data_IF_197916476252
#
_entry.id   IF_197916476252
#
_cell.length_a   1.000
_cell.length_b   1.000
_cell.length_c   1.000
_cell.angle_alpha   90.00
_cell.angle_beta   90.00
_cell.angle_gamma   90.00
#
_symmetry.space_group_name_H-M   'P 1'
#
loop_
_entity.id
_entity.type
_entity.pdbx_description
1 polymer ?
#
# COMPACT_ATOMS: atom_id res chain seq x y z
N UNK A 1 21.89 31.03 39.62
CA UNK A 1 21.04 29.82 38.77
C UNK A 1 21.14 30.43 36.96
N UNK A 2 22.40 29.80 36.79
CA UNK A 2 22.67 30.02 34.74
C UNK A 2 21.80 29.22 34.00
N UNK A 3 21.20 30.02 32.97
CA UNK A 3 20.64 29.82 31.92
C UNK A 3 21.53 29.20 30.60
N UNK A 4 21.25 27.88 30.02
CA UNK A 4 22.38 28.03 28.87
C UNK A 4 21.56 28.26 28.01
N UNK A 5 22.46 29.11 26.94
CA UNK A 5 22.09 29.45 25.68
C UNK A 5 22.22 28.39 24.53
N UNK A 6 21.99 27.73 23.91
CA UNK A 6 22.15 27.01 22.66
C UNK A 6 22.25 27.44 21.37
N UNK A 7 23.48 28.36 20.38
CA UNK A 7 23.88 28.42 19.37
C UNK A 7 24.14 27.01 18.59
N UNK A 8 22.43 27.28 17.88
CA UNK A 8 22.91 26.38 16.48
C UNK A 8 23.84 26.62 15.36
N UNK A 9 25.00 26.53 15.22
CA UNK A 9 25.98 26.51 13.92
C UNK A 9 25.36 25.88 12.83
N UNK A 10 24.71 26.33 11.61
CA UNK A 10 24.59 25.76 10.63
C UNK A 10 25.84 25.18 9.66
N UNK A 11 26.27 23.94 9.07
CA UNK A 11 26.84 23.69 8.16
C UNK A 11 26.20 22.87 6.71
N UNK A 12 26.36 23.69 5.67
CA UNK A 12 26.10 23.23 4.65
C UNK A 12 26.32 21.88 3.70
N UNK A 13 25.46 21.26 3.29
CA UNK A 13 25.73 20.09 2.66
C UNK A 13 26.21 20.63 1.15
N UNK A 14 27.26 20.53 0.44
CA UNK A 14 27.69 20.54 -0.79
C UNK A 14 27.11 19.17 -1.74
N UNK A 15 26.78 19.22 -2.85
CA UNK A 15 26.39 18.44 -3.54
C UNK A 15 27.12 18.66 -4.59
N UNK A 16 28.37 18.04 -5.55
CA UNK A 16 29.24 17.58 -6.52
C UNK A 16 28.05 17.35 -7.45
N UNK A 17 27.80 17.97 -8.58
CA UNK A 17 27.01 17.68 -9.99
C UNK A 17 28.86 16.72 -10.73
N UNK A 18 28.34 15.25 -11.43
CA UNK A 18 29.30 14.40 -12.40
C UNK A 18 28.12 14.56 -13.48
N UNK A 19 28.22 14.75 -14.81
CA UNK A 19 27.66 14.95 -15.51
C UNK A 19 28.48 13.94 -16.78
N UNK A 20 27.45 13.44 -18.00
CA UNK A 20 28.10 13.66 -19.46
C UNK A 20 28.54 12.03 -19.47
N UNK A 21 28.86 10.98 -20.33
CA UNK A 21 28.47 10.91 -21.63
C UNK A 21 27.38 9.85 -22.25
N UNK A 22 26.69 10.42 -22.96
CA UNK A 22 26.15 9.77 -24.25
C UNK A 22 26.81 9.95 -25.24
N UNK A 23 27.41 8.35 -26.31
CA UNK A 23 26.98 8.59 -27.82
C UNK A 23 26.10 7.85 -28.08
N UNK A 24 24.98 8.05 -29.04
CA UNK A 24 25.10 8.61 -30.29
C UNK A 24 25.62 7.21 -31.63
N UNK A 25 23.79 6.93 -32.34
CA UNK A 25 23.33 6.44 -33.77
C UNK A 25 24.85 6.23 -34.28
N UNK A 26 24.31 4.76 -34.59
CA UNK A 26 24.03 4.76 -36.38
C UNK A 26 23.38 3.66 -36.72
N UNK A 27 22.67 4.00 -37.93
CA UNK A 27 21.40 3.42 -38.61
C UNK A 27 22.18 3.49 -40.07
N UNK A 28 22.20 2.29 -40.30
CA UNK A 28 22.17 1.77 -42.01
C UNK A 28 22.70 0.25 -42.17
N UNK A 29 21.17 -0.15 -42.74
CA UNK A 29 21.12 -0.86 -43.74
C UNK A 29 19.78 -1.63 -44.25
N UNK A 30 19.10 -1.21 -45.36
CA UNK A 30 18.12 -2.53 -46.09
C UNK A 30 19.14 -3.20 -47.02
N UNK A 31 19.01 -4.10 -47.59
CA UNK A 31 18.24 -3.80 -48.76
C UNK A 31 17.45 -4.52 -48.96
N UNK A 32 16.39 -4.02 -50.20
CA UNK A 32 15.52 -4.56 -50.75
C UNK A 32 15.24 -5.74 -52.07
N UNK A 33 14.19 -5.95 -52.26
CA UNK A 33 13.22 -7.10 -53.37
C UNK A 33 13.73 -8.44 -52.81
N UNK A 34 12.22 -9.30 -52.86
CA UNK A 34 11.34 -8.73 -53.62
C UNK A 34 10.80 -10.45 -54.54
N UNK A 35 9.62 -10.96 -54.00
CA UNK A 35 8.66 -11.28 -55.36
C UNK A 35 7.54 -12.28 -54.85
N UNK A 36 6.25 -11.35 -55.24
CA UNK A 36 4.88 -12.44 -54.82
C UNK A 36 5.30 -13.85 -55.82
N UNK A 37 4.29 -14.81 -55.92
CA UNK A 37 2.53 -14.41 -55.93
C UNK A 37 2.51 -16.49 -55.74
N UNK A 38 0.99 -16.90 -54.84
CA UNK A 38 -0.19 -16.87 -55.55
C UNK A 38 -1.07 -17.59 -54.38
N UNK A 39 -2.24 -17.04 -55.33
CA UNK A 39 -3.66 -17.40 -54.35
C UNK A 39 -4.30 -18.21 -54.94
N UNK A 40 -4.90 -19.21 -54.26
CA UNK A 40 -5.92 -19.97 -54.49
C UNK A 40 -6.96 -20.46 -53.80
N UNK A 41 -7.85 -20.03 -54.28
CA UNK A 41 -9.17 -19.71 -53.41
C UNK A 41 -10.32 -21.52 -54.29
N UNK A 42 -10.74 -22.10 -53.14
CA UNK A 42 -11.90 -23.31 -53.67
C UNK A 42 -12.93 -23.32 -52.40
N UNK A 43 -14.28 -22.84 -52.76
CA UNK A 43 -15.13 -22.72 -51.67
C UNK A 43 -15.43 -24.63 -51.74
N UNK A 44 -16.65 -24.65 -50.39
CA UNK A 44 -17.85 -25.31 -50.33
C UNK A 44 -18.19 -26.90 -50.33
N UNK A 45 -18.83 -27.36 -49.61
CA UNK A 45 -19.51 -27.14 -48.30
C UNK A 45 -19.92 -28.66 -47.22
N UNK A 46 -20.79 -28.09 -46.28
CA UNK A 46 -21.77 -28.61 -45.48
C UNK A 46 -21.57 -30.03 -44.36
N UNK A 47 -22.18 -29.50 -43.14
CA UNK A 47 -22.78 -29.69 -42.22
C UNK A 47 -22.10 -30.99 -40.98
N UNK A 48 -22.55 -30.29 -39.43
CA UNK A 48 -22.84 -30.96 -38.27
C UNK A 48 -22.16 -31.42 -36.90
N UNK A 49 -22.29 -30.45 -36.08
CA UNK A 49 -21.88 -31.31 -34.67
C UNK A 49 -20.24 -32.12 -34.37
N UNK A 50 -19.87 -31.22 -33.55
CA UNK A 50 -19.84 -31.20 -31.60
C UNK A 50 -19.39 -29.97 -31.06
N UNK A 51 -19.83 -29.47 -30.07
CA UNK A 51 -19.34 -28.28 -29.24
C UNK A 51 -18.28 -29.16 -27.70
N UNK A 52 -17.19 -28.27 -27.92
CA UNK A 52 -17.47 -27.98 -26.45
C UNK A 52 -16.76 -26.46 -26.62
N UNK A 53 -17.32 -25.19 -25.92
CA UNK A 53 -17.20 -24.82 -24.49
C UNK A 53 -15.59 -24.26 -24.11
N UNK A 54 -15.57 -23.18 -24.56
CA UNK A 54 -14.07 -22.63 -23.96
C UNK A 54 -14.57 -21.28 -23.26
N UNK A 55 -15.53 -21.09 -22.56
CA UNK A 55 -15.67 -19.94 -21.50
C UNK A 55 -14.51 -19.43 -21.07
N UNK A 56 -14.27 -18.08 -21.56
CA UNK A 56 -13.08 -17.23 -21.05
C UNK A 56 -13.95 -16.93 -20.08
N UNK A 57 -13.86 -17.51 -18.97
CA UNK A 57 -14.33 -17.08 -17.16
C UNK A 57 -13.58 -16.41 -16.45
N UNK A 58 -13.83 -15.17 -16.70
CA UNK A 58 -12.95 -13.46 -16.12
C UNK A 58 -13.38 -14.02 -14.83
N UNK A 59 -12.57 -15.08 -13.70
CA UNK A 59 -12.22 -14.81 -12.40
C UNK A 59 -12.35 -13.95 -11.85
N UNK A 60 -13.58 -12.77 -11.72
CA UNK A 60 -14.05 -11.70 -10.80
C UNK A 60 -12.44 -12.53 -9.69
N UNK A 61 -12.05 -12.16 -8.96
CA UNK A 61 -11.99 -12.60 -7.53
C UNK A 61 -13.19 -11.74 -6.16
N UNK A 62 -14.19 -11.86 -6.21
CA UNK A 62 -15.32 -11.93 -5.46
C UNK A 62 -14.37 -11.57 -3.78
N UNK A 63 -14.27 -10.08 -3.79
CA UNK A 63 -14.06 -9.68 -2.65
C UNK A 63 -15.71 -9.55 -1.20
N UNK A 64 -15.18 -11.04 -0.68
CA UNK A 64 -16.16 -11.93 -0.12
C UNK A 64 -15.71 -11.04 1.67
N UNK A 65 -16.26 -9.75 1.56
CA UNK A 65 -16.26 -9.06 2.89
C UNK A 65 -17.73 -8.76 3.50
N UNK A 66 -18.39 -9.29 4.02
CA UNK A 66 -19.93 -8.41 4.98
C UNK A 66 -19.54 -7.05 5.12
N UNK A 67 -20.53 -6.05 4.91
CA UNK A 67 -20.39 -5.16 5.22
C UNK A 67 -20.63 -4.63 6.90
N UNK A 68 -19.60 -4.50 7.68
CA UNK A 68 -19.28 -4.75 8.98
C UNK A 68 -20.66 -3.15 9.40
N UNK A 69 -20.94 -3.53 10.42
CA UNK A 69 -21.75 -2.23 10.82
C UNK A 69 -20.71 -1.92 11.60
N UNK A 70 -21.43 -0.15 11.39
CA UNK A 70 -20.50 0.88 12.20
C UNK A 70 -19.79 0.71 13.88
N UNK A 71 -21.03 -0.16 14.16
CA UNK A 71 -20.35 -0.65 15.70
C UNK A 71 -19.53 -1.59 15.04
N UNK A 72 -17.97 -2.08 15.57
CA UNK A 72 -17.80 -3.01 15.94
C UNK A 72 -16.80 -2.97 14.81
N UNK A 73 -16.74 -2.04 14.03
CA UNK A 73 -15.23 -2.01 12.60
C UNK A 73 -14.22 -1.94 13.43
N UNK A 74 -13.94 -1.13 14.81
CA UNK A 74 -12.57 -0.46 15.50
C UNK A 74 -12.41 -1.76 15.93
N UNK A 75 -13.17 -3.06 16.51
CA UNK A 75 -13.00 -3.89 17.03
C UNK A 75 -12.58 -5.23 15.76
N UNK A 76 -13.06 -5.30 14.96
CA UNK A 76 -12.65 -5.73 13.39
C UNK A 76 -11.25 -5.22 13.01
N UNK A 77 -10.79 -4.16 12.56
CA UNK A 77 -9.79 -3.75 12.95
C UNK A 77 -8.63 -3.88 13.98
N UNK A 78 -9.13 -3.79 14.89
CA UNK A 78 -7.87 -4.44 15.97
C UNK A 78 -7.42 -5.67 15.87
N UNK A 79 -8.68 -6.34 15.65
CA UNK A 79 -8.22 -7.96 15.24
C UNK A 79 -7.42 -8.42 14.46
N UNK A 80 -7.89 -7.96 13.14
CA UNK A 80 -7.19 -7.62 11.79
C UNK A 80 -5.37 -7.38 12.05
N UNK A 81 -5.29 -6.45 12.95
CA UNK A 81 -3.76 -5.75 13.16
C UNK A 81 -2.82 -6.88 13.99
N UNK A 82 -3.95 -7.61 14.67
CA UNK A 82 -3.13 -8.88 15.38
C UNK A 82 -2.70 -9.82 14.67
N UNK A 83 -3.05 -9.90 13.45
CA UNK A 83 -2.47 -10.73 12.51
C UNK A 83 -1.71 -10.12 11.83
N UNK A 84 -1.36 -8.79 11.58
CA UNK A 84 -0.33 -8.34 11.07
C UNK A 84 -1.44 -7.98 9.30
N UNK A 85 -2.93 -7.23 9.91
CA UNK A 85 -3.37 -7.11 8.24
C UNK A 85 -4.42 -6.10 8.87
N UNK A 86 -4.87 -5.67 7.75
CA UNK A 86 -6.37 -4.98 7.79
C UNK A 86 -7.17 -5.27 7.33
N UNK A 87 -8.82 -4.51 7.78
CA UNK A 87 -9.65 -5.82 7.16
C UNK A 87 -9.60 -5.12 5.37
N UNK A 88 -10.38 -6.12 4.56
CA UNK A 88 -10.86 -6.15 3.11
C UNK A 88 -9.61 -6.33 2.76
N UNK A 89 -8.65 -6.56 3.02
CA UNK A 89 -7.14 -6.79 2.24
C UNK A 89 -7.13 -8.34 1.99
N UNK A 90 -6.75 -9.01 0.75
CA UNK A 90 -6.56 -10.14 0.57
C UNK A 90 -5.72 -10.92 2.10
N UNK A 91 -6.53 -12.30 1.84
CA UNK A 91 -6.12 -13.11 3.13
C UNK A 91 -4.65 -13.14 3.37
N UNK A 92 -3.95 -13.42 2.22
CA UNK A 92 -2.36 -13.91 2.29
C UNK A 92 -1.71 -12.11 2.36
N UNK A 93 -1.76 -10.93 2.31
CA UNK A 93 -1.51 -9.51 2.58
C UNK A 93 -1.53 -9.25 4.14
N UNK A 94 -0.58 -8.47 4.28
CA UNK A 94 -0.34 -7.87 6.00
C UNK A 94 0.73 -7.81 5.94
N UNK A 95 1.76 -7.31 7.21
CA UNK A 95 3.10 -6.84 7.47
C UNK A 95 3.82 -8.17 7.23
N UNK A 96 4.89 -8.25 6.42
CA UNK A 96 5.99 -9.33 5.80
C UNK A 96 6.05 -9.89 4.46
N UNK A 97 4.23 -9.84 4.19
CA UNK A 97 4.75 -10.00 2.83
C UNK A 97 4.98 -9.48 1.43
N UNK A 98 5.71 -10.44 0.70
CA UNK A 98 6.96 -9.81 -0.09
C UNK A 98 5.89 -8.78 -1.45
N UNK A 99 6.52 -7.76 -2.09
CA UNK A 99 6.18 -7.31 -3.25
C UNK A 99 5.88 -8.08 -4.32
N UNK A 100 6.57 -9.17 -4.62
CA UNK A 100 5.80 -9.88 -6.09
C UNK A 100 4.61 -10.59 -5.38
N UNK A 101 4.05 -11.00 -4.04
CA UNK A 101 2.77 -11.74 -3.82
C UNK A 101 1.91 -10.81 -4.14
N UNK A 102 2.20 -9.79 -3.59
CA UNK A 102 1.54 -7.98 -3.85
C UNK A 102 0.87 -8.03 -5.67
N UNK A 103 2.00 -8.01 -6.06
CA UNK A 103 2.04 -8.12 -7.41
C UNK A 103 0.97 -9.43 -8.00
N UNK A 104 1.05 -10.24 -7.63
CA UNK A 104 0.12 -11.48 -7.94
C UNK A 104 -1.17 -10.75 -7.87
N UNK A 105 -1.49 -10.38 -5.87
CA UNK A 105 -2.86 -10.52 -5.84
C UNK A 105 -3.29 -8.90 -5.82
N UNK A 106 -3.06 -8.57 -6.88
CA UNK A 106 -3.46 -6.69 -7.15
C UNK A 106 -2.78 -6.17 -8.51
N UNK A 107 -1.43 -7.00 -8.99
CA UNK A 107 -1.15 -6.27 -9.90
C UNK A 107 0.23 -5.04 -9.54
N UNK A 108 0.23 -4.47 -10.72
CA UNK A 108 1.69 -3.38 -10.41
C UNK A 108 0.76 -2.52 -9.35
N UNK A 109 1.46 -1.25 -8.45
CA UNK A 109 0.60 0.07 -8.39
C UNK A 109 0.54 0.82 -9.63
N UNK A 110 -0.07 1.78 -8.94
CA UNK A 110 -1.11 2.78 -10.00
C UNK A 110 0.16 3.67 -10.55
N UNK A 111 1.03 3.35 -9.98
CA UNK A 111 1.82 4.86 -10.71
C UNK A 111 3.39 3.69 -10.95
N UNK A 112 2.86 2.67 -11.50
CA UNK A 112 4.12 1.40 -11.98
C UNK A 112 5.36 1.59 -11.20
N UNK A 113 5.60 2.14 -10.16
CA UNK A 113 6.50 2.64 -9.67
C UNK A 113 7.67 1.17 -8.81
N UNK A 114 8.88 1.18 -9.05
CA UNK A 114 9.79 0.31 -8.06
C UNK A 114 10.27 0.36 -6.63
N UNK A 115 9.93 1.85 -6.44
CA UNK A 115 9.53 2.15 -4.75
C UNK A 115 9.63 1.67 -3.84
N UNK A 116 10.05 1.92 -2.54
CA UNK A 116 9.51 1.22 -1.51
C UNK A 116 7.74 1.66 -0.87
N UNK A 117 7.62 2.38 -1.78
CA UNK A 117 6.14 2.75 -1.33
C UNK A 117 5.30 2.13 -2.26
N UNK A 118 4.37 1.86 -2.33
CA UNK A 118 2.89 1.02 -3.58
C UNK A 118 2.00 1.75 -2.99
N UNK A 119 1.50 2.48 -4.07
CA UNK A 119 -0.18 2.85 -4.32
C UNK A 119 -1.13 2.27 -5.24
N UNK A 120 -1.61 2.20 -4.14
CA UNK A 120 -3.25 1.07 -4.55
C UNK A 120 -4.68 2.03 -4.62
N UNK A 121 -4.71 2.81 -5.44
CA UNK A 121 -5.65 3.63 -5.32
C UNK A 121 -7.43 3.15 -5.52
N UNK A 122 -7.43 2.02 -6.29
CA UNK A 122 -8.80 1.14 -6.52
C UNK A 122 -8.87 0.53 -5.08
N UNK A 123 -7.99 0.14 -4.43
CA UNK A 123 -8.04 -0.75 -2.73
C UNK A 123 -7.82 0.25 -1.79
N UNK A 124 -7.34 1.45 -2.00
CA UNK A 124 -7.39 2.83 -1.40
C UNK A 124 -6.53 2.64 0.26
N UNK A 125 -5.49 1.57 -0.36
CA UNK A 125 -4.01 1.33 0.47
C UNK A 125 -2.96 1.91 -0.21
N UNK A 126 -2.38 1.97 0.79
CA UNK A 126 -0.54 2.59 0.45
C UNK A 126 0.20 1.28 1.04
N UNK A 127 1.14 0.71 0.55
CA UNK A 127 1.89 0.01 0.81
C UNK A 127 3.18 0.51 1.37
N UNK A 128 4.05 0.58 2.55
CA UNK A 128 5.99 0.68 2.17
C UNK A 128 6.44 -0.88 2.69
N UNK A 129 7.39 -0.73 1.95
CA UNK A 129 8.55 -1.95 1.90
C UNK A 129 9.25 -1.96 2.31
N UNK A 130 10.17 -2.61 3.14
CA UNK A 130 11.53 -2.48 3.94
C UNK A 130 12.71 -2.81 2.56
N UNK A 131 13.82 -2.63 3.14
CA UNK A 131 14.91 -3.41 1.98
C UNK A 131 15.12 -4.55 1.41
N UNK A 132 14.38 -5.42 1.78
CA UNK A 132 14.02 -6.88 1.13
C UNK A 132 13.05 -7.07 0.96
N UNK A 133 12.19 -6.26 0.50
CA UNK A 133 10.98 -5.92 -0.27
C UNK A 133 9.88 -6.60 0.45
N UNK A 134 9.92 -6.60 1.66
CA UNK A 134 8.65 -6.80 2.42
C UNK A 134 7.83 -5.80 3.22
N UNK A 135 6.55 -6.26 3.42
CA UNK A 135 5.47 -5.25 3.93
C UNK A 135 5.88 -4.66 5.31
N UNK A 136 6.61 -3.34 5.50
CA UNK A 136 6.81 -2.89 6.79
C UNK A 136 5.29 -2.03 7.32
N UNK A 137 4.22 -1.26 6.53
CA UNK A 137 3.37 -0.42 6.62
C UNK A 137 2.36 -0.84 5.52
N UNK A 138 1.71 -0.85 6.11
CA UNK A 138 0.22 -0.87 5.47
C UNK A 138 -0.92 0.61 5.94
N UNK A 139 -0.86 2.13 5.02
CA UNK A 139 -1.85 2.76 5.49
C UNK A 139 -3.29 2.42 4.33
N UNK A 140 -4.40 2.59 5.03
CA UNK A 140 -5.84 2.55 3.91
C UNK A 140 -6.74 3.74 4.10
N UNK A 141 -7.31 4.03 3.60
CA UNK A 141 -7.79 5.08 3.57
C UNK A 141 -9.30 4.92 3.15
N UNK A 142 -9.74 3.80 3.32
CA UNK A 142 -11.31 3.21 3.07
C UNK A 142 -12.35 3.82 3.04
N UNK A 143 -13.20 4.11 2.55
CA UNK A 143 -14.79 4.92 3.13
C UNK A 143 -15.02 4.21 4.10
N UNK A 144 -15.33 3.44 4.81
CA UNK A 144 -15.94 2.62 5.68
C UNK A 144 -15.28 3.60 7.05
N UNK A 145 -13.79 3.52 7.00
CA UNK A 145 -13.17 4.10 8.14
C UNK A 145 -13.46 5.35 8.35
N UNK A 146 -13.65 6.06 7.47
CA UNK A 146 -13.77 7.56 7.74
C UNK A 146 -15.22 7.39 8.07
N UNK A 147 -15.84 7.07 8.41
CA UNK A 147 -17.29 6.95 9.59
C UNK A 147 -16.86 6.44 10.37
N UNK A 148 -16.06 6.22 11.05
CA UNK A 148 -15.06 5.61 12.36
C UNK A 148 -15.06 7.60 13.07
N UNK A 149 -15.63 8.03 14.72
CA UNK A 149 -15.37 8.90 15.06
C UNK A 149 -14.11 8.01 16.39
N UNK A 150 -13.15 9.22 16.33
CA UNK A 150 -12.42 8.66 17.51
C UNK A 150 -12.51 7.74 18.78
N UNK A 151 -13.62 8.78 19.45
CA UNK A 151 -14.38 8.55 20.87
C UNK A 151 -14.95 7.23 20.45
N UNK A 152 -15.42 6.63 19.65
CA UNK A 152 -16.25 5.48 19.44
C UNK A 152 -15.06 4.05 19.17
N UNK A 153 -13.77 4.91 18.12
CA UNK A 153 -12.76 4.08 18.48
C UNK A 153 -12.08 3.41 19.96
N UNK A 154 -11.86 4.49 20.82
CA UNK A 154 -11.61 4.25 22.34
C UNK A 154 -12.83 3.62 23.20
N UNK A 155 -13.80 3.84 22.50
CA UNK A 155 -14.81 3.09 23.56
C UNK A 155 -14.84 1.61 23.27
N UNK A 156 -14.54 1.58 21.50
CA UNK A 156 -15.03 -0.01 21.52
C UNK A 156 -12.88 -1.14 21.27
N UNK A 157 -12.59 -0.27 21.48
CA UNK A 157 -11.28 -0.60 21.67
C UNK A 157 -10.12 -0.63 22.63
N UNK A 158 -10.53 0.63 23.62
CA UNK A 158 -10.04 0.85 25.27
C UNK A 158 -8.88 2.54 24.81
N UNK A 159 -8.18 2.94 25.64
CA UNK A 159 -7.33 3.40 25.21
C UNK A 159 -5.92 3.86 24.61
N UNK A 160 -5.73 4.69 23.31
CA UNK A 160 -4.44 4.60 22.89
C UNK A 160 -3.24 4.45 24.04
N UNK A 161 -2.25 4.09 23.48
CA UNK A 161 -1.03 3.90 24.07
C UNK A 161 -0.42 5.39 24.27
N UNK A 162 -0.58 6.07 23.28
CA UNK A 162 0.00 7.41 22.91
C UNK A 162 -1.27 8.19 22.13
N UNK A 163 -1.45 9.57 22.61
CA UNK A 163 -1.79 10.49 21.73
C UNK A 163 -0.70 11.18 21.06
N UNK A 164 -0.66 11.75 20.16
CA UNK A 164 0.10 12.97 19.81
C UNK A 164 -0.33 13.76 19.05
N UNK A 165 -0.39 14.63 18.48
CA UNK A 165 -0.93 16.25 18.45
C UNK A 165 0.07 16.35 16.92
N UNK A 166 -0.50 16.30 16.03
CA UNK A 166 0.18 16.25 14.26
C UNK A 166 -0.53 17.59 13.57
N UNK A 167 -0.63 18.72 14.27
CA UNK A 167 -1.01 19.91 13.52
C UNK A 167 -0.01 20.38 12.75
N UNK A 168 0.86 20.49 13.35
CA UNK A 168 2.17 20.99 12.55
C UNK A 168 2.42 20.33 11.08
N UNK A 169 1.67 19.16 10.87
CA UNK A 169 2.49 18.68 9.67
C UNK A 169 0.82 18.87 8.81
N UNK A 170 -0.32 18.14 9.61
CA UNK A 170 -1.39 18.52 8.92
C UNK A 170 -2.30 19.20 9.25
N UNK A 171 -2.83 20.63 9.34
CA UNK A 171 -3.75 21.22 10.53
C UNK A 171 -4.83 20.43 10.78
N UNK A 172 -5.44 20.73 12.26
CA UNK A 172 -6.09 19.70 13.08
C UNK A 172 -6.45 18.46 12.84
N UNK A 173 -4.84 17.30 13.08
CA UNK A 173 -5.02 16.40 12.79
C UNK A 173 -4.43 15.61 14.26
N UNK A 174 -4.76 14.86 14.75
CA UNK A 174 -3.47 14.09 15.60
C UNK A 174 -4.11 12.28 15.61
N UNK A 175 -2.74 11.64 16.38
CA UNK A 175 -2.63 10.48 15.60
C UNK A 175 -2.81 9.95 17.16
N UNK A 176 -3.57 9.39 17.19
CA UNK A 176 -4.12 7.82 18.17
C UNK A 176 -3.12 6.24 17.98
N UNK A 177 -2.31 6.29 18.89
CA UNK A 177 -1.31 5.23 18.76
C UNK A 177 -1.86 3.52 19.76
N UNK A 178 -2.26 2.41 18.64
CA UNK A 178 -2.09 1.58 19.56
C UNK A 178 -0.77 0.55 19.28
N UNK A 179 0.04 0.24 20.66
CA UNK A 179 1.22 -0.37 20.71
C UNK A 179 0.22 -1.82 21.03
N UNK A 180 0.31 -3.04 20.45
CA UNK A 180 -0.24 -4.29 19.95
C UNK A 180 0.66 -5.25 19.63
N UNK A 181 0.49 -6.49 20.08
CA UNK A 181 1.37 -7.76 20.39
C UNK A 181 0.50 -8.58 18.97
N UNK A 182 1.10 -8.84 17.65
CA UNK A 182 1.03 -10.07 17.09
C UNK A 182 0.48 -11.47 17.40
N UNK A 183 -0.06 -12.26 16.93
CA UNK A 183 -0.25 -13.74 17.07
C UNK A 183 1.15 -14.52 17.40
N UNK A 184 2.21 -14.09 16.90
CA UNK A 184 3.58 -14.34 17.29
C UNK A 184 4.30 -13.31 18.41
N UNK A 185 3.80 -12.57 18.80
CA UNK A 185 4.27 -11.66 20.20
C UNK A 185 5.04 -10.76 19.59
N UNK A 186 5.16 -10.15 17.88
CA UNK A 186 6.20 -9.38 17.62
C UNK A 186 5.15 -7.97 17.87
N UNK A 187 5.93 -7.23 18.36
CA UNK A 187 5.50 -5.47 18.60
C UNK A 187 5.18 -5.06 16.92
N UNK A 188 3.80 -4.36 17.14
CA UNK A 188 3.09 -3.90 16.06
C UNK A 188 2.41 -2.72 16.59
N UNK A 189 2.16 -1.04 15.56
CA UNK A 189 1.67 -0.14 15.95
C UNK A 189 0.55 0.06 15.13
N UNK A 190 -0.47 0.19 15.94
CA UNK A 190 -1.51 0.61 15.04
C UNK A 190 -2.42 1.91 15.23
N UNK A 191 -2.47 2.69 14.06
CA UNK A 191 -2.49 4.57 14.05
C UNK A 191 -4.27 4.86 13.51
N UNK A 192 -4.84 5.41 14.34
CA UNK A 192 -6.16 6.19 13.86
C UNK A 192 -5.41 7.45 13.16
N UNK A 193 -5.71 7.52 12.43
CA UNK A 193 -5.36 9.81 12.40
C UNK A 193 -6.58 10.31 12.61
N UNK A 194 -6.84 11.28 12.90
CA UNK A 194 -8.22 11.50 13.02
C UNK A 194 -8.22 13.08 12.72
N UNK A 195 -9.46 14.26 12.92
CA UNK A 195 -9.23 15.34 12.68
C UNK A 195 -9.89 16.06 14.41
N UNK A 196 -8.97 16.21 14.39
CA UNK A 196 -9.11 16.91 16.09
C UNK A 196 -10.68 18.05 16.63
N UNK A 197 -11.06 18.52 15.46
CA UNK A 197 -12.41 19.26 15.34
C UNK A 197 -13.55 17.88 15.33
N UNK A 198 -13.30 17.15 14.17
CA UNK A 198 -14.82 16.39 13.86
C UNK A 198 -14.57 15.41 14.09
N UNK A 199 -13.39 15.02 14.93
CA UNK A 199 -13.32 13.48 15.32
C UNK A 199 -13.15 12.52 14.40
N UNK A 200 -13.64 12.49 13.11
CA UNK A 200 -13.50 11.39 12.24
C UNK A 200 -12.26 10.88 11.73
N UNK A 201 -12.03 9.68 12.08
CA UNK A 201 -10.94 8.92 11.65
C UNK A 201 -10.67 9.20 9.84
N UNK A 202 -9.17 9.75 9.51
CA UNK A 202 -8.85 9.77 8.11
C UNK A 202 -8.51 9.34 7.56
N UNK A 203 -7.45 8.23 8.25
CA UNK A 203 -7.02 6.92 7.74
C UNK A 203 -6.41 5.79 9.11
N UNK A 204 -6.52 4.62 8.33
CA UNK A 204 -5.79 3.90 9.08
C UNK A 204 -4.45 3.23 9.25
N UNK A 205 -3.25 3.33 9.61
CA UNK A 205 -2.33 2.69 9.62
C UNK A 205 -1.60 1.17 10.63
N UNK A 206 -1.12 0.56 9.93
CA UNK A 206 -0.31 -0.48 10.65
C UNK A 206 0.95 -0.94 10.52
N UNK A 207 1.65 -0.31 11.08
CA UNK A 207 3.27 -0.94 10.81
C UNK A 207 4.27 -1.66 12.07
N UNK A 208 5.30 -1.95 11.81
CA UNK A 208 6.34 -2.41 12.65
C UNK A 208 7.74 -1.53 12.64
N UNK A 209 7.62 -1.52 13.52
CA UNK A 209 8.70 -0.10 13.77
C UNK A 209 10.44 -1.29 13.73
N UNK A 210 10.91 -0.85 12.30
CA UNK A 210 12.29 -1.43 12.07
C UNK A 210 13.12 -1.75 12.91
N UNK A 211 14.11 -2.33 12.93
CA UNK A 211 15.20 -2.64 13.61
C UNK A 211 16.59 -2.07 13.82
N UNK A 212 16.41 -1.05 12.19
CA UNK A 212 17.29 -0.19 12.24
C UNK A 212 16.97 1.22 13.28
N UNK A 213 15.85 1.28 13.30
CA UNK A 213 15.31 2.88 13.90
C UNK A 213 15.56 2.59 15.33
N UNK A 214 15.62 1.42 15.51
CA UNK A 214 16.13 1.32 17.56
C UNK A 214 17.53 1.57 17.63
N UNK A 215 18.11 1.60 16.83
CA UNK A 215 19.69 2.30 17.22
C UNK A 215 19.81 3.63 16.92
N UNK A 216 18.63 4.58 17.46
CA UNK A 216 19.26 6.00 16.87
C UNK A 216 18.25 6.60 18.08
N UNK A 217 18.09 5.47 18.79
CA UNK A 217 17.75 6.37 20.67
C UNK A 217 18.59 6.06 21.56
#
# INVERSE_FOLDING_TARGET
MKKPVFILASAVLSIALLSVCNPQVDAKNLPNQGQQVAIQETTQPVTDKATPAVLSSKEELKQGSKPYTQTGLATSILKSAKKGTLPYLPKDLGIGTSNELIFQLWGKDDDGSSGPYLIYGKYHTEIELDSTDKVVQITSYRPDYKKLKIDQVMKEIGKPTKIQDTSKDAPNTAEATYTIKDQFGDENHLIFLHNTKSKQVIYVRLYVESKADQIKK
#
